data_IF_340809583705
#
_entry.id   IF_340809583705
#
_cell.length_a   1.000
_cell.length_b   1.000
_cell.length_c   1.000
_cell.angle_alpha   90.00
_cell.angle_beta   90.00
_cell.angle_gamma   90.00
#
_symmetry.space_group_name_H-M   'P 1'
#
loop_
_entity.id
_entity.type
_entity.pdbx_description
1 polymer ?
#
# COMPACT_ATOMS: atom_id res chain seq x y z
N UNK A 1 8.44 10.27 -12.74
CA UNK A 1 7.44 9.03 -12.55
C UNK A 1 6.35 9.39 -11.51
N UNK A 2 5.03 10.23 -11.94
CA UNK A 2 4.52 10.40 -11.22
C UNK A 2 2.72 9.38 -11.44
N UNK A 3 2.56 9.19 -10.23
CA UNK A 3 0.90 8.99 -10.64
C UNK A 3 -0.04 10.06 -10.92
N UNK A 4 -1.11 9.75 -11.80
CA UNK A 4 -2.17 11.27 -12.44
C UNK A 4 -3.20 10.98 -11.16
N UNK A 5 -3.48 12.16 -11.38
CA UNK A 5 -4.78 12.69 -10.25
C UNK A 5 -5.67 11.46 -10.25
N UNK A 6 -6.13 10.77 -10.93
CA UNK A 6 -7.07 10.03 -11.05
C UNK A 6 -6.41 8.58 -10.07
N UNK A 7 -5.43 8.31 -10.29
CA UNK A 7 -5.36 7.16 -9.47
C UNK A 7 -4.96 7.68 -8.26
N UNK A 8 -4.70 8.38 -7.91
CA UNK A 8 -4.88 9.03 -6.40
C UNK A 8 -5.86 9.14 -5.82
N UNK A 9 -6.85 9.82 -6.75
CA UNK A 9 -8.45 9.54 -6.37
C UNK A 9 -8.94 8.73 -6.17
N UNK A 10 -8.92 7.25 -7.22
CA UNK A 10 -9.31 5.84 -6.83
C UNK A 10 -8.61 5.39 -5.99
N UNK A 11 -7.31 5.24 -5.24
CA UNK A 11 -6.38 4.41 -3.98
C UNK A 11 -7.23 5.56 -2.94
N UNK A 12 -6.95 6.37 -2.90
CA UNK A 12 -8.01 7.16 -1.61
C UNK A 12 -9.58 6.86 -1.29
N UNK A 13 -10.35 6.83 -2.33
CA UNK A 13 -11.58 6.34 -2.36
C UNK A 13 -11.77 4.81 -1.80
N UNK A 14 -10.72 4.14 -2.59
CA UNK A 14 -10.63 2.46 -2.18
C UNK A 14 -10.09 2.36 -0.57
N UNK A 15 -8.98 3.36 -0.15
CA UNK A 15 -8.67 3.37 1.56
C UNK A 15 -9.81 3.63 2.56
N UNK A 16 -10.44 4.13 1.77
CA UNK A 16 -11.41 4.93 2.92
C UNK A 16 -12.76 4.04 2.77
N UNK A 17 -13.07 3.17 2.10
CA UNK A 17 -14.08 1.88 2.16
C UNK A 17 -13.63 1.21 2.82
N UNK A 18 -12.24 0.46 2.30
CA UNK A 18 -11.36 -0.61 3.15
C UNK A 18 -11.43 -0.39 4.48
N UNK A 19 -11.07 0.90 5.12
CA UNK A 19 -10.89 1.01 6.15
C UNK A 19 -12.38 1.10 6.87
N UNK A 20 -13.15 1.98 6.44
CA UNK A 20 -14.64 1.41 7.11
C UNK A 20 -15.39 0.42 7.01
N UNK A 21 -14.88 -0.62 5.99
CA UNK A 21 -15.56 -2.20 6.40
C UNK A 21 -14.59 -2.81 7.50
N UNK A 22 -13.10 -2.28 7.31
CA UNK A 22 -12.18 -2.86 8.67
C UNK A 22 -11.61 -4.26 7.62
N UNK A 23 -11.36 -4.06 6.25
CA UNK A 23 -10.75 -4.41 5.25
C UNK A 23 -8.74 -4.33 5.18
N UNK A 24 -8.22 -4.58 6.27
CA UNK A 24 -7.20 -5.06 5.89
C UNK A 24 -6.30 -5.16 4.62
N UNK A 25 -5.67 -3.67 4.43
CA UNK A 25 -4.84 -3.66 2.75
C UNK A 25 -3.72 -3.01 3.03
N UNK A 26 -2.80 -3.33 1.92
CA UNK A 26 -1.28 -3.06 1.43
C UNK A 26 -1.28 -2.94 0.33
N UNK A 27 -1.20 -1.21 -0.15
CA UNK A 27 -0.77 -0.82 -1.40
C UNK A 27 0.75 -0.38 -1.33
N UNK A 28 1.34 -0.36 -2.20
CA UNK A 28 2.64 0.13 -2.44
C UNK A 28 2.59 0.61 -3.87
N UNK A 29 3.48 1.83 -3.59
CA UNK A 29 3.68 2.43 -4.85
C UNK A 29 4.74 2.73 -5.23
N UNK A 30 5.02 1.84 -6.13
CA UNK A 30 6.51 1.69 -6.62
C UNK A 30 7.39 2.81 -7.53
N UNK A 31 8.55 3.74 -6.89
CA UNK A 31 8.72 4.63 -7.08
C UNK A 31 10.12 4.43 -8.13
N UNK A 32 11.41 5.16 -7.59
CA UNK A 32 12.58 4.47 -8.19
C UNK A 32 13.33 3.56 -8.66
N UNK A 33 13.58 3.08 -7.44
CA UNK A 33 13.71 1.82 -7.03
C UNK A 33 12.95 0.77 -7.36
N UNK A 34 13.06 -0.63 -7.80
CA UNK A 34 12.16 -1.44 -8.57
C UNK A 34 11.91 -2.23 -7.58
N UNK A 35 10.87 -2.67 -7.89
CA UNK A 35 10.38 -4.04 -6.81
C UNK A 35 10.25 -4.87 -7.43
N UNK A 36 10.85 -5.17 -8.93
CA UNK A 36 10.11 -6.67 -9.68
C UNK A 36 10.58 -7.70 -9.26
N UNK A 37 11.71 -8.22 -8.23
CA UNK A 37 11.97 -9.21 -8.11
C UNK A 37 10.70 -9.31 -6.83
N UNK A 38 10.02 -9.03 -5.95
CA UNK A 38 9.16 -9.15 -5.52
C UNK A 38 7.86 -9.26 -6.48
N UNK A 39 7.44 -8.37 -7.53
CA UNK A 39 6.84 -8.52 -8.37
C UNK A 39 6.70 -9.55 -8.96
N UNK A 40 7.32 -10.20 -9.40
CA UNK A 40 7.62 -11.48 -9.71
C UNK A 40 7.22 -12.20 -9.07
N UNK A 41 7.03 -12.66 -8.02
CA UNK A 41 6.53 -13.68 -7.25
C UNK A 41 5.26 -13.62 -6.76
N UNK A 42 4.50 -12.30 -7.55
CA UNK A 42 3.24 -12.62 -7.12
C UNK A 42 2.12 -12.94 -7.84
N UNK A 43 1.14 -11.60 -8.18
CA UNK A 43 -0.16 -12.77 -9.28
C UNK A 43 -0.02 -11.11 -10.74
N UNK A 44 0.46 -11.37 -11.34
CA UNK A 44 0.67 -10.28 -12.24
C UNK A 44 -0.72 -10.11 -13.17
N UNK A 45 -1.22 -8.77 -13.01
CA UNK A 45 -2.68 -8.10 -13.60
C UNK A 45 -2.69 -6.95 -14.83
N UNK A 46 -1.46 -5.84 -13.92
CA UNK A 46 -1.15 -4.96 -15.36
C UNK A 46 -2.44 -4.24 -15.63
N UNK A 47 -3.38 -3.97 -15.02
CA UNK A 47 -4.15 -3.38 -14.94
C UNK A 47 -4.51 -1.61 -14.88
N UNK A 48 -5.79 -0.72 -15.09
CA UNK A 48 -5.96 0.33 -14.50
C UNK A 48 -6.22 0.21 -13.20
N UNK A 49 -5.38 1.14 -12.52
CA UNK A 49 -5.79 1.38 -11.08
C UNK A 49 -7.27 1.95 -11.14
N UNK A 50 -8.25 1.36 -10.24
CA UNK A 50 -10.17 1.37 -9.75
C UNK A 50 -10.04 0.86 -8.45
N UNK A 51 -11.08 2.15 -8.48
CA UNK A 51 -11.98 2.13 -6.52
C UNK A 51 -12.45 0.06 -6.45
N UNK A 52 -13.03 -0.15 -7.82
CA UNK A 52 -13.63 -1.33 -7.56
C UNK A 52 -12.80 -2.36 -7.97
N UNK A 53 -11.86 -2.37 -8.63
CA UNK A 53 -10.44 -3.48 -8.85
C UNK A 53 -10.13 -3.80 -7.07
N UNK A 54 -9.55 -2.35 -6.86
CA UNK A 54 -8.73 -2.64 -5.14
C UNK A 54 -9.70 -2.91 -4.15
N UNK A 55 -11.11 -3.01 -4.34
CA UNK A 55 -11.77 -3.15 -3.31
C UNK A 55 -12.27 -4.50 -3.72
N UNK A 56 -12.20 -5.34 -4.57
CA UNK A 56 -12.64 -6.59 -4.89
C UNK A 56 -11.28 -7.52 -4.34
N UNK A 57 -10.03 -6.66 -4.52
CA UNK A 57 -8.51 -7.84 -4.29
C UNK A 57 -8.17 -7.51 -2.66
N UNK A 58 -8.74 -6.92 -1.67
CA UNK A 58 -8.82 -6.65 -0.83
C UNK A 58 -9.87 -7.46 0.10
N UNK A 59 -10.68 -7.73 -0.37
CA UNK A 59 -12.25 -8.32 0.20
C UNK A 59 -11.39 -9.69 0.67
N UNK A 60 -12.40 -9.80 2.51
CA UNK A 60 -11.09 -10.97 3.09
C UNK A 60 -12.06 -12.26 2.23
N UNK A 61 -11.05 -13.62 2.41
CA UNK A 61 -11.23 -14.55 1.54
C UNK A 61 -11.33 -14.50 0.14
N UNK A 62 -10.89 -13.38 -0.52
CA UNK A 62 -11.07 -13.66 -1.98
C UNK A 62 -9.51 -13.77 -2.06
N UNK A 63 -9.09 -15.06 -3.47
CA UNK A 63 -8.08 -15.14 -3.71
C UNK A 63 -6.45 -14.55 -3.45
N UNK A 64 -6.94 -12.95 -3.98
CA UNK A 64 -5.79 -12.31 -3.96
C UNK A 64 -5.64 -11.65 -2.73
N UNK A 65 -6.38 -11.82 -1.66
CA UNK A 65 -6.76 -10.53 -0.81
C UNK A 65 -5.18 -10.26 0.25
N UNK A 66 -4.53 -11.65 0.30
CA UNK A 66 -3.13 -11.67 1.17
C UNK A 66 -2.10 -11.20 0.28
N UNK A 67 -1.41 -10.28 1.18
CA UNK A 67 -0.25 -10.20 0.42
C UNK A 67 -0.29 -8.34 0.16
N UNK A 68 0.24 -8.07 -0.68
CA UNK A 68 0.82 -6.17 -1.13
C UNK A 68 -0.27 -6.59 -2.66
N UNK A 69 -0.70 -5.04 -2.78
CA UNK A 69 -1.15 -4.58 -4.74
C UNK A 69 0.15 -3.64 -4.29
N UNK A 70 0.83 -4.10 -5.68
CA UNK A 70 1.74 -2.85 -5.85
C UNK A 70 1.67 -2.45 -7.34
N UNK A 71 1.31 -0.77 -7.39
CA UNK A 71 1.23 0.05 -7.96
C UNK A 71 2.52 0.75 -8.52
N UNK A 72 3.07 0.92 -9.82
CA UNK A 72 3.48 1.71 -11.14
C UNK A 72 2.91 2.38 -11.41
N UNK A 73 3.29 3.67 -11.14
CA UNK A 73 2.84 4.18 -12.40
C UNK A 73 1.30 4.96 -11.88
N UNK A 74 0.44 4.30 -13.39
CA UNK A 74 -1.21 4.32 -12.91
C UNK A 74 -1.59 3.23 -13.27
N UNK A 75 -0.88 1.83 -13.00
CA UNK A 75 -1.22 0.93 -13.71
C UNK A 75 -1.56 -0.24 -11.68
N UNK A 76 -1.56 -0.93 -11.86
CA UNK A 76 -1.64 -2.12 -11.35
C UNK A 76 -0.56 -3.00 -11.56
N UNK A 77 0.20 -3.62 -10.98
CA UNK A 77 1.25 -4.23 -11.67
C UNK A 77 0.92 -5.33 -11.53
N UNK A 78 0.83 -5.89 -10.00
CA UNK A 78 0.28 -7.38 -9.61
C UNK A 78 -0.30 -6.96 -8.12
N UNK A 79 -0.91 -8.16 -7.80
CA UNK A 79 -1.47 -8.62 -6.13
C UNK A 79 -0.69 -9.60 -5.60
N UNK A 80 -1.10 -9.64 -4.47
CA UNK A 80 -0.44 -10.75 -3.40
C UNK A 80 0.71 -10.94 -3.46
N UNK A 81 1.76 -9.99 -3.71
CA UNK A 81 2.82 -9.52 -3.43
C UNK A 81 2.95 -10.02 -2.34
N UNK A 82 3.88 -11.06 -1.66
CA UNK A 82 4.38 -10.91 -0.66
C UNK A 82 6.13 -10.04 -0.26
N UNK A 83 5.86 -9.47 0.25
CA UNK A 83 7.14 -8.53 1.05
C UNK A 83 8.10 -9.20 2.20
N UNK A 84 9.41 -8.51 1.78
CA UNK A 84 10.48 -9.34 3.08
C UNK A 84 9.59 -9.18 4.35
N UNK A 85 9.98 -9.95 5.91
CA UNK A 85 9.43 -9.33 7.40
C UNK A 85 10.75 -9.84 7.68
N UNK A 86 11.66 -9.34 7.93
CA UNK A 86 13.27 -9.36 8.45
C UNK A 86 12.89 -9.22 10.02
N UNK A 87 13.37 -10.43 10.61
CA UNK A 87 13.47 -10.86 12.18
C UNK A 87 13.94 -9.79 12.64
N UNK A 88 14.60 -8.63 12.26
CA UNK A 88 14.60 -7.58 13.71
C UNK A 88 13.73 -6.70 13.36
N UNK A 89 12.61 -6.97 12.51
CA UNK A 89 11.70 -5.92 12.49
C UNK A 89 10.58 -6.41 13.57
N UNK A 90 10.28 -7.78 12.80
CA UNK A 90 9.27 -8.59 13.81
C UNK A 90 10.03 -8.50 15.60
N UNK A 91 11.09 -8.55 15.66
CA UNK A 91 11.25 -8.68 17.56
C UNK A 91 10.90 -7.63 17.91
N UNK A 92 11.55 -6.47 16.92
CA UNK A 92 10.90 -4.79 17.77
C UNK A 92 9.88 -4.67 18.33
N UNK A 93 8.55 -4.90 16.95
CA UNK A 93 7.37 -4.71 17.10
C UNK A 93 6.15 -5.61 17.29
N UNK A 94 7.06 -6.77 17.98
CA UNK A 94 6.22 -8.07 18.36
C UNK A 94 5.13 -7.58 19.49
N UNK A 95 5.45 -6.85 20.24
CA UNK A 95 4.55 -6.02 21.59
C UNK A 95 3.51 -5.28 21.12
N UNK A 96 3.90 -4.29 19.97
CA UNK A 96 3.46 -3.28 19.56
C UNK A 96 2.09 -3.60 18.82
N UNK A 97 1.63 -2.11 18.19
CA UNK A 97 0.01 -2.40 17.73
C UNK A 97 0.38 -2.47 16.45
N UNK A 98 1.56 -3.09 15.79
CA UNK A 98 1.49 -3.26 13.91
C UNK A 98 1.35 -5.00 14.07
N UNK A 99 0.30 -5.11 12.64
CA UNK A 99 0.43 -6.15 12.34
C UNK A 99 1.18 -6.59 11.44
N UNK A 100 0.98 -7.75 10.64
CA UNK A 100 2.17 -8.30 9.45
C UNK A 100 1.97 -7.26 8.59
N UNK A 101 1.16 -6.56 8.24
CA UNK A 101 1.07 -5.56 6.66
C UNK A 101 1.57 -3.98 7.46
N UNK A 102 1.65 -4.11 8.81
CA UNK A 102 2.63 -2.93 9.18
C UNK A 102 4.02 -2.91 9.28
N UNK A 103 4.29 -4.14 9.19
CA UNK A 103 5.72 -4.67 9.38
C UNK A 103 6.52 -4.86 7.34
N UNK A 104 5.08 -5.32 7.06
CA UNK A 104 5.85 -5.71 5.68
C UNK A 104 6.26 -4.04 5.35
N UNK A 105 4.81 -2.85 5.31
CA UNK A 105 5.07 -1.83 4.78
C UNK A 105 7.09 -0.78 5.40
N UNK A 106 7.23 -1.49 6.38
CA UNK A 106 8.40 -0.90 7.43
C UNK A 106 9.21 -1.50 6.16
N UNK A 107 9.11 -2.15 6.47
CA UNK A 107 10.48 -3.26 5.37
C UNK A 107 10.68 -2.63 4.09
N UNK A 108 9.51 -3.02 3.44
CA UNK A 108 10.06 -2.41 1.77
C UNK A 108 10.41 -0.56 1.69
N UNK A 109 9.78 0.18 2.86
CA UNK A 109 9.75 1.26 3.06
C UNK A 109 11.32 1.50 3.22
N UNK A 110 12.04 0.63 3.98
CA UNK A 110 13.39 0.50 4.09
C UNK A 110 14.44 0.35 3.14
N UNK A 111 13.74 -0.44 2.53
CA UNK A 111 14.82 -1.36 1.13
C UNK A 111 14.90 -0.55 0.02
N UNK A 112 13.53 0.38 -0.38
CA UNK A 112 13.52 1.02 -1.19
C UNK A 112 12.78 2.25 -1.25
N UNK A 113 12.78 3.30 -2.18
CA UNK A 113 12.06 4.56 -1.86
C UNK A 113 10.41 4.59 -2.37
N UNK A 114 9.71 3.10 -2.11
CA UNK A 114 8.53 3.06 -1.80
C UNK A 114 7.95 3.62 -0.91
N UNK A 115 6.49 3.98 -1.48
CA UNK A 115 5.53 4.79 -0.44
C UNK A 115 4.51 4.15 -0.45
N UNK A 116 4.01 3.61 1.16
CA UNK A 116 3.17 2.16 1.32
C UNK A 116 1.73 2.69 1.95
N UNK A 117 1.22 2.30 1.65
CA UNK A 117 -0.11 2.47 2.43
C UNK A 117 -0.88 1.38 3.48
N UNK A 118 -1.07 1.42 4.53
CA UNK A 118 -1.66 0.41 5.26
C UNK A 118 -3.11 0.72 5.37
N UNK A 119 -3.95 -0.34 5.84
CA UNK A 119 -5.19 -0.03 6.57
C UNK A 119 -5.26 -1.16 7.35
N UNK A 120 -5.27 -0.94 8.77
CA UNK A 120 -5.02 -2.18 9.60
C UNK A 120 -6.85 -2.65 9.92
N UNK A 121 -6.54 -4.11 9.64
CA UNK A 121 -7.83 -4.72 10.07
C UNK A 121 -9.01 -4.76 11.23
N UNK A 122 -7.44 -4.69 12.27
CA UNK A 122 -8.27 -4.42 13.46
C UNK A 122 -8.63 -3.14 14.17
N UNK A 123 -7.65 -2.03 13.48
CA UNK A 123 -8.04 -0.73 13.89
C UNK A 123 -9.07 -0.05 13.30
N UNK A 124 -8.82 -0.33 11.81
CA UNK A 124 -9.67 0.52 10.73
C UNK A 124 -8.70 1.71 10.79
N UNK A 125 -7.69 1.60 10.91
CA UNK A 125 -6.45 2.71 10.49
C UNK A 125 -5.72 3.47 9.92
N UNK A 126 -5.80 4.11 9.27
CA UNK A 126 -4.63 4.57 7.88
C UNK A 126 -3.42 4.64 8.11
N UNK A 127 -2.62 4.15 7.75
CA UNK A 127 -0.81 4.61 7.65
C UNK A 127 -0.26 4.17 6.44
N UNK A 128 0.68 5.28 6.52
CA UNK A 128 1.41 5.47 5.53
C UNK A 128 3.10 4.81 6.23
N UNK A 129 3.51 4.53 5.10
CA UNK A 129 5.12 4.04 5.21
C UNK A 129 5.95 4.76 4.57
N UNK A 130 6.97 5.67 4.50
CA UNK A 130 7.64 6.05 3.67
C UNK A 130 9.09 6.12 4.44
N UNK A 131 10.30 5.78 3.64
CA UNK A 131 11.77 5.76 4.18
C UNK A 131 11.83 5.50 5.59
N UNK A 132 10.85 4.22 5.91
CA UNK A 132 11.32 3.60 6.77
C UNK A 132 10.44 3.97 8.24
N UNK A 133 9.68 5.16 7.73
CA UNK A 133 8.97 5.65 9.10
C UNK A 133 7.50 4.72 8.85
N UNK A 134 6.77 4.86 10.00
CA UNK A 134 5.46 4.95 9.67
C UNK A 134 4.58 5.85 10.61
N UNK A 135 3.87 6.54 9.95
CA UNK A 135 3.13 7.95 10.96
C UNK A 135 1.46 6.98 10.73
N UNK A 136 0.51 6.86 11.32
CA UNK A 136 -0.43 6.30 11.69
C UNK A 136 -1.94 7.79 11.79
N UNK A 137 -2.91 6.77 11.41
CA UNK A 137 -4.25 7.55 11.69
C UNK A 137 -4.15 8.98 10.32
N UNK A 138 -4.08 8.58 9.35
CA UNK A 138 -4.70 9.57 8.52
C UNK A 138 -5.88 9.38 7.89
N UNK A 139 -6.29 10.30 7.95
CA UNK A 139 -7.69 10.72 7.46
C UNK A 139 -7.79 10.78 5.65
N UNK A 140 -9.19 10.59 4.80
CA UNK A 140 -8.79 10.17 3.76
C UNK A 140 -8.50 11.50 3.11
N UNK A 141 -8.85 12.79 3.54
CA UNK A 141 -7.96 14.10 3.02
C UNK A 141 -6.74 14.55 3.14
N UNK A 142 -5.98 14.26 4.40
CA UNK A 142 -4.82 14.42 4.60
C UNK A 142 -4.26 13.17 3.67
N UNK A 143 -4.65 11.86 3.57
CA UNK A 143 -3.82 11.27 2.89
C UNK A 143 -3.49 11.66 1.65
N UNK A 144 -4.89 12.21 0.54
CA UNK A 144 -4.91 12.84 -0.50
C UNK A 144 -4.10 13.40 -0.98
N UNK A 145 -3.70 14.64 0.39
CA UNK A 145 -2.32 15.28 0.27
C UNK A 145 -1.12 15.11 0.09
N UNK A 146 -0.98 14.04 1.15
CA UNK A 146 0.25 13.45 1.09
C UNK A 146 0.69 12.41 -0.35
N UNK A 147 0.04 11.70 -0.89
CA UNK A 147 -0.17 11.50 -2.04
C UNK A 147 0.08 12.15 -3.23
N UNK A 148 -0.92 12.98 -2.94
CA UNK A 148 -0.46 14.38 -4.37
C UNK A 148 0.86 14.90 -4.68
N UNK A 149 1.56 15.38 -2.56
CA UNK A 149 2.87 16.02 -3.11
C UNK A 149 4.04 14.75 -2.98
N UNK A 150 3.76 14.15 -2.24
CA UNK A 150 4.88 12.80 -2.68
C UNK A 150 4.69 12.22 -3.89
N UNK A 151 4.05 11.88 -4.74
CA UNK A 151 3.89 11.07 -5.85
C UNK A 151 4.02 12.58 -6.87
N UNK A 152 4.40 13.61 -6.89
CA UNK A 152 4.57 14.64 -7.86
C UNK A 152 3.22 14.77 -9.10
N UNK A 153 1.74 14.46 -8.19
CA UNK A 153 1.07 14.70 -8.50
C UNK A 153 0.62 16.01 -9.41
N UNK A 154 0.11 16.30 -10.43
CA UNK A 154 -0.10 17.68 -11.17
C UNK A 154 1.09 18.44 -11.31
N UNK A 155 2.39 18.08 -10.91
CA UNK A 155 3.70 18.63 -11.66
C UNK A 155 4.27 18.35 -13.21
N UNK A 156 4.38 18.89 -13.55
CA UNK A 156 4.44 18.87 -14.80
C UNK A 156 6.18 19.59 -15.39
#
# INVERSE_FOLDING_TARGET
MAASKQTVDEVVAAVDILAQKGYGALIVFERSVSLKEYVGKGVPLNSQVTRELLLNLFTPKAPLHDGAVVISRDRVSAASVFLPLPNDLVERYRKGPYGTRHLAALSVSRLSDALVVVVSEETSTISVALDGNLVRNYQPESLYSFLVRQLDVGVK
#
